data_IF_434070210468
#
_entry.id   IF_434070210468
#
_cell.length_a   1.000
_cell.length_b   1.000
_cell.length_c   1.000
_cell.angle_alpha   90.00
_cell.angle_beta   90.00
_cell.angle_gamma   90.00
#
_symmetry.space_group_name_H-M   'P 1'
#
loop_
_entity.id
_entity.type
_entity.pdbx_description
1 polymer ?
#
# COMPACT_ATOMS: atom_id res chain seq x y z
N UNK A 1 33.30 19.87 -15.77
CA UNK A 1 31.94 20.56 -15.77
C UNK A 1 31.42 19.75 -14.53
N UNK A 2 31.24 20.46 -13.30
CA UNK A 2 30.35 19.86 -13.00
C UNK A 2 28.95 19.69 -12.74
N UNK A 3 28.22 19.24 -12.64
CA UNK A 3 26.82 18.75 -12.33
C UNK A 3 26.38 19.84 -10.71
N UNK A 4 25.56 20.37 -11.14
CA UNK A 4 25.28 21.03 -9.70
C UNK A 4 24.93 20.12 -8.42
N UNK A 5 24.76 19.99 -6.99
CA UNK A 5 25.10 18.92 -6.22
C UNK A 5 23.62 18.89 -5.71
N UNK A 6 22.90 19.96 -6.62
CA UNK A 6 20.52 20.26 -6.16
C UNK A 6 19.98 19.08 -6.81
N UNK A 7 20.74 17.92 -7.57
CA UNK A 7 19.96 16.93 -8.16
C UNK A 7 19.79 15.67 -6.88
N UNK A 8 21.08 15.40 -6.18
CA UNK A 8 21.08 14.46 -5.44
C UNK A 8 20.37 14.73 -4.26
N UNK A 9 20.15 15.71 -3.33
CA UNK A 9 19.20 15.87 -2.58
C UNK A 9 17.16 15.44 -2.35
N UNK A 10 17.23 15.48 -3.99
CA UNK A 10 15.66 15.02 -4.24
C UNK A 10 15.34 13.47 -3.78
N UNK A 11 16.15 12.58 -3.73
CA UNK A 11 16.13 10.75 -3.62
C UNK A 11 15.83 10.67 -2.19
N UNK A 12 16.61 11.45 -1.33
CA UNK A 12 16.57 11.07 0.45
C UNK A 12 15.73 11.92 0.86
N UNK A 13 15.01 12.64 0.45
CA UNK A 13 13.76 13.80 1.59
C UNK A 13 13.13 12.57 2.10
N UNK A 14 13.01 11.19 2.12
CA UNK A 14 12.19 9.83 2.58
C UNK A 14 12.50 9.12 3.40
N UNK A 15 13.21 9.59 4.75
CA UNK A 15 13.57 9.52 5.73
C UNK A 15 12.30 10.13 6.77
N UNK A 16 11.18 10.26 6.58
CA UNK A 16 10.21 11.04 7.32
C UNK A 16 10.00 10.36 8.86
N UNK A 17 10.88 10.22 9.74
CA UNK A 17 11.23 10.45 11.06
C UNK A 17 10.73 9.10 11.66
N UNK A 18 11.54 8.06 11.84
CA UNK A 18 11.63 7.14 12.43
C UNK A 18 11.64 7.44 14.25
N UNK A 19 11.41 8.49 14.02
CA UNK A 19 11.66 9.47 15.52
C UNK A 19 10.35 9.73 15.89
N UNK A 20 9.29 9.63 15.22
CA UNK A 20 7.85 10.61 15.19
C UNK A 20 7.36 9.50 16.28
N UNK A 21 5.85 9.64 16.40
CA UNK A 21 4.82 8.74 17.18
C UNK A 21 4.59 7.79 16.61
N UNK A 22 4.45 6.60 16.44
CA UNK A 22 3.48 5.54 16.68
C UNK A 22 2.28 4.98 16.57
N UNK A 23 1.74 4.73 15.63
CA UNK A 23 0.38 4.17 15.24
C UNK A 23 0.12 3.11 15.23
N UNK A 24 -1.14 2.45 16.17
CA UNK A 24 -1.31 1.30 15.70
C UNK A 24 -1.95 0.69 14.70
N UNK A 25 -1.80 -0.33 13.82
CA UNK A 25 -2.70 -0.62 13.13
C UNK A 25 -3.03 -2.13 13.39
N UNK A 26 -4.15 -2.26 13.75
CA UNK A 26 -4.91 -3.53 13.68
C UNK A 26 -5.27 -4.33 12.14
N UNK A 27 -4.53 -6.09 12.18
CA UNK A 27 -5.03 -6.36 10.75
C UNK A 27 -4.79 -7.66 11.14
N UNK A 28 -6.53 -8.22 10.71
CA UNK A 28 -6.93 -9.49 11.53
C UNK A 28 -7.07 -9.39 13.50
N UNK A 29 -6.20 -10.83 14.02
CA UNK A 29 -5.75 -10.74 15.26
C UNK A 29 -4.54 -9.69 15.91
N UNK A 30 -3.59 -9.42 14.76
CA UNK A 30 -2.13 -8.76 14.74
C UNK A 30 -2.36 -7.55 14.79
N UNK A 31 -1.66 -6.76 15.89
CA UNK A 31 -1.53 -5.58 15.64
C UNK A 31 -0.09 -4.78 15.34
N UNK A 32 0.09 -4.26 14.25
CA UNK A 32 1.38 -3.54 13.75
C UNK A 32 1.73 -2.01 13.68
N UNK A 33 2.99 -1.89 14.63
CA UNK A 33 3.29 -0.77 14.96
C UNK A 33 3.93 0.25 14.03
N UNK A 34 3.44 1.79 13.45
CA UNK A 34 3.94 2.19 12.58
C UNK A 34 3.92 3.53 12.86
N UNK A 35 4.82 4.53 12.10
CA UNK A 35 5.16 5.88 12.19
C UNK A 35 3.67 6.57 11.78
N UNK A 36 3.63 7.77 12.32
CA UNK A 36 2.68 8.15 11.65
C UNK A 36 2.42 8.74 10.90
N UNK A 37 4.12 9.77 10.48
CA UNK A 37 4.01 10.15 9.26
C UNK A 37 4.68 9.34 7.68
N UNK A 38 4.92 8.27 8.36
CA UNK A 38 5.14 6.82 7.02
C UNK A 38 3.58 6.41 6.96
N UNK A 39 2.59 6.73 7.76
CA UNK A 39 1.73 5.59 7.51
C UNK A 39 0.50 6.87 6.40
N UNK A 40 0.75 8.25 6.98
CA UNK A 40 0.34 9.11 6.28
C UNK A 40 0.86 9.70 5.11
N UNK A 41 2.08 9.08 4.73
CA UNK A 41 2.37 10.18 3.44
C UNK A 41 2.14 9.65 1.96
N UNK A 42 1.17 8.61 2.15
CA UNK A 42 1.43 8.55 0.61
C UNK A 42 -0.74 8.34 0.24
N UNK A 43 -1.22 7.81 1.87
CA UNK A 43 -2.53 8.42 1.46
C UNK A 43 -3.05 9.30 1.85
N UNK A 44 -4.04 10.22 1.43
CA UNK A 44 -4.69 11.58 1.82
C UNK A 44 -5.94 10.92 2.86
N UNK A 45 -6.65 9.53 2.74
CA UNK A 45 -7.49 9.01 3.16
C UNK A 45 -6.85 8.71 4.67
N UNK A 46 -5.55 8.12 4.65
CA UNK A 46 -5.37 7.90 5.95
C UNK A 46 -4.71 9.36 7.02
N UNK A 47 -4.11 10.24 6.04
CA UNK A 47 -3.58 11.33 5.94
C UNK A 47 -5.11 12.22 7.00
N UNK A 48 -6.37 12.16 6.55
CA UNK A 48 -7.26 12.76 7.27
C UNK A 48 -7.83 12.07 8.40
N UNK A 49 -7.89 10.99 8.37
CA UNK A 49 -8.31 9.67 9.40
C UNK A 49 -7.61 9.56 10.48
N UNK A 50 -6.12 10.32 10.37
CA UNK A 50 -5.02 10.65 11.45
C UNK A 50 -5.42 12.30 12.14
N UNK A 51 -6.10 12.68 11.92
CA UNK A 51 -6.58 14.15 12.36
C UNK A 51 -7.20 14.29 13.70
N UNK A 52 -7.15 15.48 14.15
CA UNK A 52 -8.01 14.78 15.55
C UNK A 52 -8.97 15.24 15.78
N UNK A 53 -10.14 15.58 14.86
CA UNK A 53 -11.67 16.09 14.46
C UNK A 53 -12.33 14.65 14.43
N UNK A 54 -11.36 13.69 13.98
CA UNK A 54 -11.57 12.22 13.61
C UNK A 54 -11.48 11.37 14.91
N UNK A 55 -10.77 11.53 15.54
CA UNK A 55 -9.75 10.79 16.61
C UNK A 55 -9.81 11.29 17.96
N UNK A 56 -10.93 11.23 19.03
CA UNK A 56 -10.93 11.03 20.15
C UNK A 56 -9.79 10.36 21.08
N UNK A 57 -9.26 9.52 20.83
CA UNK A 57 -8.36 8.84 20.94
C UNK A 57 -6.84 8.69 19.80
N UNK A 58 -5.58 9.60 20.12
CA UNK A 58 -4.87 9.59 19.20
C UNK A 58 -3.90 8.20 19.14
N UNK A 59 -4.47 7.48 20.40
CA UNK A 59 -3.59 6.07 20.63
C UNK A 59 -4.61 5.15 19.92
N UNK A 60 -5.83 5.32 19.75
CA UNK A 60 -6.39 4.58 18.98
C UNK A 60 -6.01 3.54 17.63
N UNK A 61 -6.18 2.18 17.87
CA UNK A 61 -5.45 1.34 16.79
C UNK A 61 -6.34 2.15 15.12
N UNK A 62 -5.65 2.10 14.01
CA UNK A 62 -6.73 2.04 12.78
C UNK A 62 -7.09 0.44 12.47
N UNK A 63 -8.36 0.46 12.63
CA UNK A 63 -8.95 -0.89 12.62
C UNK A 63 -9.15 -1.06 10.77
N UNK A 64 -8.17 -2.16 10.21
CA UNK A 64 -8.50 -3.26 9.11
C UNK A 64 -8.08 -4.28 9.66
N UNK A 65 -9.28 -5.19 10.55
CA UNK A 65 -9.26 -6.43 10.95
C UNK A 65 -10.33 -7.21 9.99
N UNK A 66 -10.83 -6.27 9.18
CA UNK A 66 -11.51 -7.10 8.10
C UNK A 66 -10.36 -7.27 6.41
N UNK A 67 -8.89 -7.11 6.97
CA UNK A 67 -7.88 -7.43 5.88
C UNK A 67 -6.89 -8.26 6.32
N UNK A 68 -6.36 -9.31 5.50
CA UNK A 68 -5.80 -10.30 5.68
C UNK A 68 -4.60 -9.69 6.19
N UNK A 69 -3.96 -10.43 7.51
CA UNK A 69 -2.62 -9.64 8.30
C UNK A 69 -1.33 -9.86 7.23
N UNK A 70 -1.03 -10.45 6.32
CA UNK A 70 -0.05 -10.55 5.28
C UNK A 70 -0.06 -9.60 4.32
N UNK A 71 -1.50 -8.82 3.85
CA UNK A 71 -1.58 -8.03 2.71
C UNK A 71 -0.92 -6.34 3.60
N UNK A 72 -1.80 -6.29 5.00
CA UNK A 72 -1.64 -5.06 5.82
C UNK A 72 0.08 -5.05 6.07
N UNK A 73 0.47 -5.92 6.77
CA UNK A 73 2.25 -6.38 6.74
C UNK A 73 2.79 -5.51 5.49
N UNK A 74 2.63 -6.22 4.44
CA UNK A 74 3.14 -5.84 3.19
C UNK A 74 2.62 -4.35 2.70
N UNK A 75 2.18 -3.97 2.95
CA UNK A 75 1.64 -2.44 2.75
C UNK A 75 2.21 -1.64 3.55
N UNK A 76 2.68 -1.65 4.81
CA UNK A 76 3.48 -1.22 5.91
C UNK A 76 4.93 -1.15 5.49
N UNK A 77 5.33 -2.53 5.27
CA UNK A 77 6.53 -2.90 4.43
C UNK A 77 6.82 -1.79 3.48
N UNK A 78 6.13 -1.27 2.46
CA UNK A 78 6.18 -0.65 1.41
C UNK A 78 6.11 0.59 1.84
N UNK A 79 5.64 1.12 2.54
CA UNK A 79 5.23 2.72 3.17
C UNK A 79 7.07 3.10 3.46
N UNK A 80 7.27 2.14 4.01
CA UNK A 80 9.06 2.41 5.01
C UNK A 80 10.03 2.21 3.50
N UNK A 81 10.11 1.05 2.71
CA UNK A 81 10.80 0.29 1.78
C UNK A 81 10.50 1.05 0.55
N UNK A 82 9.60 1.52 0.03
CA UNK A 82 8.96 1.90 -1.42
C UNK A 82 9.21 0.73 -2.28
N UNK A 83 9.32 -0.98 -1.72
CA UNK A 83 9.41 -2.03 -2.39
C UNK A 83 8.36 -2.77 -2.02
N UNK A 84 8.14 -3.85 -2.65
CA UNK A 84 7.42 -4.70 -2.41
C UNK A 84 8.34 -6.32 -2.45
N UNK A 85 8.82 -6.59 -1.10
CA UNK A 85 10.13 -6.85 -0.59
C UNK A 85 9.35 -8.44 -0.64
N UNK A 86 8.67 -9.37 -0.24
CA UNK A 86 8.24 -10.72 -0.51
C UNK A 86 6.99 -11.28 -1.17
N UNK A 87 6.34 -10.88 -1.64
CA UNK A 87 5.28 -11.44 -2.16
C UNK A 87 4.69 -10.83 -3.62
N UNK A 88 5.52 -10.50 -4.31
CA UNK A 88 5.07 -10.25 -5.73
C UNK A 88 5.26 -11.11 -6.61
N UNK A 89 4.99 -13.01 -6.20
CA UNK A 89 5.42 -13.73 -7.02
C UNK A 89 3.52 -14.68 -6.73
N UNK A 90 3.10 -13.66 -6.14
CA UNK A 90 1.56 -14.54 -6.13
C UNK A 90 0.12 -13.40 -6.74
N UNK A 91 -0.48 -13.64 -7.69
CA UNK A 91 -1.36 -13.09 -8.13
C UNK A 91 -2.49 -12.67 -7.37
N UNK A 92 -2.83 -13.88 -6.46
CA UNK A 92 -3.88 -13.62 -5.62
C UNK A 92 -3.09 -12.59 -4.18
N UNK A 93 -2.27 -12.60 -3.74
CA UNK A 93 -1.88 -11.35 -2.75
C UNK A 93 -1.42 -10.30 -3.59
N UNK A 94 -1.17 -10.15 -5.03
CA UNK A 94 -0.83 -8.55 -5.34
C UNK A 94 -2.45 -7.81 -5.75
N UNK A 95 -3.41 -8.77 -5.65
CA UNK A 95 -4.65 -8.47 -6.00
C UNK A 95 -5.16 -8.18 -4.79
N UNK A 96 -5.16 -8.54 -3.65
CA UNK A 96 -5.44 -8.07 -2.25
C UNK A 96 -4.78 -6.77 -2.33
N UNK A 97 -3.62 -6.78 -2.49
CA UNK A 97 -2.67 -5.25 -2.01
C UNK A 97 -3.25 -4.28 -2.96
N UNK A 98 -3.71 -4.64 -4.06
CA UNK A 98 -4.40 -3.44 -5.25
C UNK A 98 -5.31 -3.46 -4.64
N UNK A 99 -6.32 -4.03 -4.24
CA UNK A 99 -7.73 -4.01 -3.49
C UNK A 99 -7.72 -2.75 -1.67
N UNK A 100 -6.76 -3.68 -1.37
CA UNK A 100 -6.26 -2.58 0.03
C UNK A 100 -6.05 -1.19 -0.40
N UNK A 101 -4.67 -0.91 -1.57
CA UNK A 101 -4.58 0.21 -2.13
C UNK A 101 -5.87 1.73 -2.52
N UNK A 102 -6.99 0.22 -2.53
CA UNK A 102 -7.83 1.02 -3.10
C UNK A 102 -9.18 1.58 -2.06
N UNK A 103 -9.10 0.57 -1.27
CA UNK A 103 -9.74 0.90 0.15
C UNK A 103 -8.94 2.20 1.07
N UNK A 104 -8.06 2.40 0.95
CA UNK A 104 -6.69 2.97 1.51
C UNK A 104 -6.74 4.46 0.17
N UNK A 105 -7.66 4.34 -0.73
CA UNK A 105 -7.35 5.39 -1.86
C UNK A 105 -5.86 5.72 -1.80
N UNK A 106 -4.78 4.93 -1.71
CA UNK A 106 -3.19 5.49 -1.74
C UNK A 106 -2.80 4.99 -3.54
N UNK A 107 -3.29 5.96 -3.78
CA UNK A 107 -2.83 5.70 -5.72
C UNK A 107 -1.42 5.12 -5.93
N UNK A 108 -0.65 5.61 -5.04
CA UNK A 108 0.92 5.60 -5.06
C UNK A 108 1.45 3.89 -4.82
N UNK A 109 -0.23 3.79 -4.06
CA UNK A 109 0.61 2.12 -3.56
C UNK A 109 -0.15 1.50 -4.92
N UNK A 110 -1.31 1.88 -4.93
CA UNK A 110 -2.07 1.11 -6.43
C UNK A 110 -1.30 1.08 -7.69
N UNK A 111 -0.66 1.88 -7.53
CA UNK A 111 0.08 2.27 -8.99
C UNK A 111 1.38 0.58 -9.03
N UNK A 112 2.00 0.98 -8.22
CA UNK A 112 3.45 0.11 -8.13
C UNK A 112 2.83 -1.29 -7.76
N UNK A 113 1.47 -1.52 -6.97
CA UNK A 113 1.21 -2.92 -7.09
C UNK A 113 0.82 -3.56 -9.15
N UNK A 114 -0.05 -2.22 -9.18
CA UNK A 114 0.14 -2.32 -10.81
C UNK A 114 1.02 -3.00 -11.85
N UNK A 115 1.82 -2.29 -11.22
CA UNK A 115 3.51 -2.23 -12.36
C UNK A 115 4.28 -3.81 -11.71
N UNK A 116 3.68 -4.10 -10.40
CA UNK A 116 3.77 -5.74 -10.48
C UNK A 116 3.26 -6.66 -11.15
N UNK A 117 1.81 -6.69 -11.02
CA UNK A 117 1.04 -7.11 -11.83
C UNK A 117 1.58 -7.30 -13.48
N UNK A 118 1.80 -6.17 -13.99
CA UNK A 118 2.24 -5.90 -15.09
C UNK A 118 3.50 -6.76 -15.51
N UNK A 119 4.90 -6.95 -14.29
CA UNK A 119 6.11 -6.90 -14.52
C UNK A 119 5.81 -8.84 -14.53
N UNK A 120 4.73 -9.17 -13.57
CA UNK A 120 4.43 -10.79 -13.42
C UNK A 120 4.23 -11.36 -14.95
N UNK A 121 2.83 -10.46 -15.52
CA UNK A 121 2.67 -10.89 -16.72
C UNK A 121 3.79 -11.31 -17.73
N UNK A 122 4.48 -10.03 -17.48
CA UNK A 122 5.42 -10.18 -18.94
C UNK A 122 6.28 -10.83 -18.69
N UNK A 123 7.03 -11.16 -17.19
CA UNK A 123 8.61 -11.73 -17.39
C UNK A 123 8.33 -13.79 -16.99
N UNK A 124 6.85 -14.10 -16.65
CA UNK A 124 6.57 -15.21 -15.87
C UNK A 124 5.96 -16.04 -16.50
N UNK A 125 5.07 -15.56 -17.78
CA UNK A 125 4.02 -15.84 -18.20
C UNK A 125 3.17 -16.75 -17.24
N UNK A 126 1.42 -16.76 -17.34
CA UNK A 126 0.54 -16.78 -16.84
C UNK A 126 -0.15 -15.72 -16.61
N UNK A 127 -1.65 -16.31 -16.61
CA UNK A 127 -3.10 -15.75 -16.48
C UNK A 127 -3.18 -15.40 -15.02
N UNK A 128 -4.30 -14.54 -14.57
CA UNK A 128 -5.27 -14.58 -13.37
C UNK A 128 -5.92 -15.59 -13.20
N UNK A 129 -6.08 -16.27 -12.42
CA UNK A 129 -6.72 -17.26 -12.10
C UNK A 129 -8.11 -16.62 -11.92
N UNK A 130 -9.22 -17.17 -11.80
CA UNK A 130 -10.55 -16.91 -11.29
C UNK A 130 -10.55 -16.08 -10.19
N UNK A 131 -9.98 -16.71 -9.01
CA UNK A 131 -10.10 -15.94 -7.92
C UNK A 131 -9.62 -14.81 -7.77
N UNK A 132 -8.78 -14.63 -8.22
CA UNK A 132 -7.77 -13.32 -8.81
C UNK A 132 -8.92 -12.39 -9.38
N UNK A 133 -9.23 -12.68 -10.65
CA UNK A 133 -10.27 -11.66 -11.22
C UNK A 133 -11.07 -11.62 -10.41
N UNK A 134 -11.77 -12.60 -9.51
CA UNK A 134 -13.15 -12.42 -8.50
C UNK A 134 -12.60 -11.27 -7.78
N UNK A 135 -11.70 -11.82 -7.06
CA UNK A 135 -10.47 -10.56 -6.17
C UNK A 135 -10.72 -8.94 -6.50
N UNK A 136 -10.42 -8.83 -7.91
CA UNK A 136 -10.21 -7.57 -8.03
C UNK A 136 -11.46 -7.03 -8.92
N UNK A 137 -12.43 -7.42 -8.92
CA UNK A 137 -13.83 -7.18 -9.38
C UNK A 137 -14.72 -6.92 -8.26
N UNK A 138 -14.70 -7.99 -7.32
CA UNK A 138 -15.50 -7.78 -5.78
C UNK A 138 -14.58 -6.17 -5.31
N UNK A 139 -13.17 -6.06 -5.07
CA UNK A 139 -12.82 -5.26 -4.68
C UNK A 139 -12.48 -3.46 -5.19
N UNK A 140 -13.24 -3.75 -6.34
CA UNK A 140 -12.34 -2.39 -6.40
C UNK A 140 -13.91 -1.54 -7.55
N UNK A 141 -13.70 -0.30 -7.92
CA UNK A 141 -15.13 0.15 -8.49
C UNK A 141 -15.22 -0.42 -10.09
N UNK A 142 -16.35 0.06 -11.18
CA UNK A 142 -15.75 -0.45 -12.77
C UNK A 142 -15.29 0.55 -13.38
N UNK A 143 -14.89 1.58 -13.20
CA UNK A 143 -13.56 2.58 -13.57
C UNK A 143 -11.74 2.13 -13.32
N UNK A 144 -11.85 1.03 -12.50
CA UNK A 144 -10.50 0.65 -11.67
C UNK A 144 -9.40 0.24 -13.09
N UNK A 145 -8.53 1.01 -12.95
CA UNK A 145 -7.39 0.41 -14.01
C UNK A 145 -6.57 -1.40 -13.69
N UNK A 146 -7.07 -2.00 -12.54
CA UNK A 146 -6.24 -2.79 -12.86
C UNK A 146 -7.58 -4.03 -13.01
N UNK A 147 -8.87 -3.34 -13.28
CA UNK A 147 -9.98 -4.35 -14.02
C UNK A 147 -9.54 -4.83 -15.81
N UNK A 148 -8.74 -3.93 -16.42
CA UNK A 148 -8.15 -3.46 -17.49
C UNK A 148 -7.35 -4.65 -18.03
N UNK A 149 -6.62 -4.92 -16.65
CA UNK A 149 -5.64 -6.15 -16.64
C UNK A 149 -6.05 -7.61 -16.56
N UNK A 150 -7.18 -7.44 -16.37
CA UNK A 150 -7.82 -9.47 -16.05
C UNK A 150 -9.01 -9.27 -17.35
N UNK A 151 -8.58 -8.98 -18.47
CA UNK A 151 -8.97 -9.02 -20.26
C UNK A 151 -8.34 -9.52 -20.75
#
# INVERSE_FOLDING_TARGET
MQLPCELVCAHFTHLNSITGVVVVVRAGDKFVHVHKDVLSSTSEFLKNAMKPEWRTDESAAIDLSDEYTATVQAYCQWLYTRRLVKLTNNWLHLARLYVLGSKLKDKKFQRMVLDAMIEMASKRGGNPSFPVIKTIYDGTTKGSPARRLMV
#
